data_IF_767743879189
#
_entry.id   IF_767743879189
#
_cell.length_a   1.000
_cell.length_b   1.000
_cell.length_c   1.000
_cell.angle_alpha   90.00
_cell.angle_beta   90.00
_cell.angle_gamma   90.00
#
_symmetry.space_group_name_H-M   'P 1'
#
loop_
_entity.id
_entity.type
_entity.pdbx_description
1 polymer ?
#
# COMPACT_ATOMS: atom_id res chain seq x y z
N UNK A 1 -22.81 5.10 -9.35
CA UNK A 1 -21.23 4.55 -8.84
C UNK A 1 -20.51 5.61 -9.58
N UNK A 2 -19.64 5.52 -9.13
CA UNK A 2 -18.14 6.47 -9.88
C UNK A 2 -17.12 6.09 -10.50
N UNK A 3 -16.36 6.55 -11.57
CA UNK A 3 -15.24 6.13 -12.00
C UNK A 3 -13.93 7.32 -10.65
N UNK A 4 -12.91 6.31 -10.91
CA UNK A 4 -11.34 6.38 -10.60
C UNK A 4 -11.39 7.68 -9.95
N UNK A 5 -11.27 8.03 -11.35
CA UNK A 5 -11.52 9.95 -11.58
C UNK A 5 -12.16 10.59 -10.29
N UNK A 6 -13.34 9.81 -10.42
CA UNK A 6 -14.43 11.01 -9.87
C UNK A 6 -14.55 10.80 -8.66
N UNK A 7 -14.22 9.76 -7.93
CA UNK A 7 -13.78 9.02 -6.45
C UNK A 7 -12.79 9.93 -5.82
N UNK A 8 -11.58 10.21 -6.98
CA UNK A 8 -10.60 10.77 -6.25
C UNK A 8 -10.83 12.22 -6.30
N UNK A 9 -11.33 12.81 -7.32
CA UNK A 9 -11.99 14.16 -6.94
C UNK A 9 -12.70 14.43 -6.27
N UNK A 10 -13.96 13.57 -5.89
CA UNK A 10 -14.62 13.66 -4.89
C UNK A 10 -13.98 13.91 -3.09
N UNK A 11 -12.77 12.54 -2.88
CA UNK A 11 -12.02 12.86 -2.15
C UNK A 11 -11.24 14.03 -1.51
N UNK A 12 -10.68 14.69 -2.57
CA UNK A 12 -9.55 15.92 -2.83
C UNK A 12 -10.84 16.93 -2.29
N UNK A 13 -12.16 17.14 -3.03
CA UNK A 13 -12.71 17.90 -2.77
C UNK A 13 -13.42 18.05 -1.20
N UNK A 14 -13.12 16.92 -0.76
CA UNK A 14 -13.66 16.89 0.59
C UNK A 14 -12.82 16.73 1.56
N UNK A 15 -11.65 16.51 1.23
CA UNK A 15 -10.12 16.63 2.29
C UNK A 15 -9.85 17.76 2.16
N UNK A 16 -9.60 18.42 1.11
CA UNK A 16 -8.55 19.49 1.05
C UNK A 16 -9.32 20.96 1.45
N UNK A 17 -8.73 22.17 1.86
CA UNK A 17 -9.61 23.02 2.53
C UNK A 17 -10.38 23.75 1.15
N UNK A 18 -11.63 24.63 0.80
CA UNK A 18 -12.22 25.32 0.28
C UNK A 18 -11.59 26.47 -0.60
N UNK A 19 -10.56 27.00 0.41
CA UNK A 19 -9.56 28.44 -0.33
C UNK A 19 -8.61 27.55 -1.40
N UNK A 20 -8.38 26.22 -1.90
CA UNK A 20 -7.67 25.83 -2.33
C UNK A 20 -8.49 26.03 -3.79
N UNK A 21 -7.53 26.68 -4.91
CA UNK A 21 -8.16 26.75 -5.85
C UNK A 21 -8.30 24.95 -6.94
N UNK A 22 -9.54 25.24 -7.45
CA UNK A 22 -10.50 24.15 -8.16
C UNK A 22 -9.07 23.68 -9.03
N UNK A 23 -8.20 24.46 -9.67
CA UNK A 23 -7.40 24.04 -10.72
C UNK A 23 -5.69 23.03 -9.68
N UNK A 24 -5.74 23.62 -8.84
CA UNK A 24 -5.07 23.13 -7.87
C UNK A 24 -5.02 21.46 -7.08
N UNK A 25 -6.53 21.62 -6.88
CA UNK A 25 -7.44 20.34 -6.77
C UNK A 25 -7.15 19.15 -7.93
N UNK A 26 -7.99 19.68 -8.62
CA UNK A 26 -7.47 18.69 -10.23
C UNK A 26 -5.91 18.65 -10.50
N UNK A 27 -4.98 19.04 -10.44
CA UNK A 27 -3.85 18.64 -10.68
C UNK A 27 -3.23 17.97 -9.49
N UNK A 28 -3.59 18.28 -8.01
CA UNK A 28 -3.90 16.98 -7.47
C UNK A 28 -4.17 15.56 -7.68
N UNK A 29 -5.40 15.37 -8.10
CA UNK A 29 -5.94 14.40 -8.78
C UNK A 29 -5.33 13.45 -9.88
N UNK A 30 -4.69 13.91 -10.42
CA UNK A 30 -4.11 14.05 -11.80
C UNK A 30 -2.70 13.51 -11.00
N UNK A 31 -1.98 13.98 -10.31
CA UNK A 31 -0.72 13.59 -9.82
C UNK A 31 -0.77 12.50 -8.67
N UNK A 32 -2.09 12.11 -8.42
CA UNK A 32 -2.31 10.47 -7.87
C UNK A 32 -2.56 9.66 -8.64
N UNK A 33 -3.10 10.16 -9.58
CA UNK A 33 -3.37 8.99 -10.28
C UNK A 33 -2.57 8.38 -11.01
N UNK A 34 -1.43 9.22 -11.70
CA UNK A 34 -0.07 9.10 -12.06
C UNK A 34 0.97 8.36 -11.01
N UNK A 35 0.92 8.71 -9.84
CA UNK A 35 1.62 7.89 -8.69
C UNK A 35 0.96 6.76 -8.54
N UNK A 36 -0.37 6.10 -8.44
CA UNK A 36 -0.87 5.10 -8.42
C UNK A 36 -1.06 4.46 -9.47
N UNK A 37 -0.52 4.57 -10.40
CA UNK A 37 -0.31 3.92 -11.63
C UNK A 37 -1.77 3.55 -12.53
N UNK A 38 -2.65 4.62 -12.34
CA UNK A 38 -4.17 3.75 -12.22
C UNK A 38 -4.38 4.91 -13.74
N UNK A 39 -3.88 5.51 -14.70
CA UNK A 39 -4.11 5.85 -15.68
C UNK A 39 -5.35 5.35 -16.69
N UNK A 40 -4.44 4.44 -16.93
CA UNK A 40 -5.47 3.54 -17.50
C UNK A 40 -6.96 2.85 -17.59
N UNK A 41 -7.18 2.99 -15.98
CA UNK A 41 -8.53 2.47 -15.19
C UNK A 41 -8.96 4.27 -14.66
N UNK A 42 -8.51 5.13 -15.03
CA UNK A 42 -9.40 6.43 -14.63
C UNK A 42 -10.76 6.71 -14.55
N UNK A 43 -10.51 6.03 -16.21
CA UNK A 43 -12.40 6.59 -16.52
C UNK A 43 -13.18 5.01 -16.48
N UNK A 44 -12.67 3.88 -15.51
CA UNK A 44 -13.23 2.76 -15.00
C UNK A 44 -14.50 2.58 -13.99
N UNK A 45 -15.42 2.41 -14.09
CA UNK A 45 -16.01 2.50 -12.72
C UNK A 45 -16.25 1.43 -11.94
N UNK A 46 -15.93 1.93 -10.54
CA UNK A 46 -15.63 1.29 -9.44
C UNK A 46 -16.97 0.47 -9.06
N UNK A 47 -16.73 -0.83 -8.94
CA UNK A 47 -18.03 -1.67 -8.69
C UNK A 47 -19.17 -2.44 -9.18
N UNK A 48 -18.88 -2.04 -11.08
CA UNK A 48 -19.44 -2.03 -11.63
C UNK A 48 -19.81 -4.30 -11.84
N UNK A 49 -20.40 -4.85 -11.69
CA UNK A 49 -20.71 -6.37 -11.70
C UNK A 49 -21.02 -6.95 -13.16
N UNK A 50 -21.35 -5.82 -13.83
CA UNK A 50 -22.19 -5.49 -15.57
C UNK A 50 -21.27 -5.39 -16.40
N UNK A 51 -20.45 -4.51 -15.99
CA UNK A 51 -19.09 -3.64 -17.03
C UNK A 51 -18.04 -4.51 -16.65
N UNK A 52 -17.09 -3.97 -17.45
CA UNK A 52 -15.48 -4.13 -17.04
C UNK A 52 -15.13 -2.75 -15.38
N UNK A 53 -14.58 -3.46 -14.94
CA UNK A 53 -14.47 -2.91 -13.77
C UNK A 53 -13.18 -2.76 -13.11
N UNK A 54 -13.06 -2.13 -12.05
CA UNK A 54 -11.31 -2.03 -11.70
C UNK A 54 -10.96 -3.51 -10.76
N UNK A 55 -9.88 -3.38 -11.32
CA UNK A 55 -9.06 -4.59 -10.57
C UNK A 55 -9.07 -4.90 -9.15
N UNK A 56 -8.87 -6.07 -8.07
CA UNK A 56 -8.46 -5.54 -7.32
C UNK A 56 -7.20 -4.90 -6.65
N UNK A 57 -6.42 -5.45 -7.32
CA UNK A 57 -5.16 -4.44 -6.90
C UNK A 57 -5.21 -2.89 -7.23
N UNK A 58 -6.35 -2.34 -8.41
CA UNK A 58 -6.44 -0.76 -8.78
C UNK A 58 -7.57 -0.76 -7.88
N UNK A 59 -8.06 -1.39 -7.55
CA UNK A 59 -9.16 -0.60 -6.05
C UNK A 59 -8.43 -0.56 -5.03
N UNK A 60 -7.45 -1.49 -4.49
CA UNK A 60 -6.42 -1.49 -3.15
C UNK A 60 -5.75 0.00 -3.87
N UNK A 61 -4.96 0.03 -4.68
CA UNK A 61 -4.33 1.86 -4.73
C UNK A 61 -5.48 2.47 -4.91
N UNK A 62 -6.78 2.92 -5.64
CA UNK A 62 -7.48 3.19 -5.40
C UNK A 62 -7.97 4.25 -3.49
N UNK A 63 -7.88 2.97 -2.78
CA UNK A 63 -7.93 2.85 -1.63
C UNK A 63 -6.78 3.63 -0.90
N UNK A 64 -6.12 3.77 -1.43
CA UNK A 64 -4.54 4.02 -0.55
C UNK A 64 -4.28 5.22 -1.39
N UNK A 65 -4.76 5.76 -2.95
CA UNK A 65 -4.85 6.95 -2.85
C UNK A 65 -5.87 8.05 -2.36
N UNK A 66 -6.58 7.67 -1.77
CA UNK A 66 -8.12 8.53 -1.05
C UNK A 66 -7.04 8.82 0.63
N UNK A 67 -6.00 7.85 1.31
CA UNK A 67 -5.63 7.66 2.70
C UNK A 67 -4.56 8.62 2.14
N UNK A 68 -3.62 9.12 1.12
CA UNK A 68 -2.99 9.95 1.00
C UNK A 68 -2.98 11.44 0.58
N UNK A 69 -4.51 11.55 -0.19
CA UNK A 69 -4.52 12.99 -0.57
C UNK A 69 -3.79 14.18 -0.03
N UNK A 70 -3.75 14.10 1.06
CA UNK A 70 -3.74 15.42 1.93
C UNK A 70 -2.18 15.08 1.99
N UNK A 71 -1.23 14.63 1.47
CA UNK A 71 -0.01 14.36 1.83
C UNK A 71 0.71 13.75 3.20
N UNK A 72 0.37 12.93 3.76
CA UNK A 72 0.46 12.41 5.43
C UNK A 72 2.07 12.38 5.66
N UNK A 73 2.81 12.60 6.19
CA UNK A 73 4.30 12.72 6.86
C UNK A 73 4.59 10.74 6.99
N UNK A 74 2.79 10.00 7.64
CA UNK A 74 3.52 8.97 8.07
C UNK A 74 1.78 8.50 7.56
N UNK A 75 2.21 7.18 6.77
CA UNK A 75 1.21 5.96 6.44
C UNK A 75 1.49 4.57 7.06
N UNK A 76 0.21 4.63 7.97
CA UNK A 76 -0.02 3.02 8.55
C UNK A 76 -1.50 2.53 7.32
N UNK A 77 -0.58 1.46 6.87
CA UNK A 77 -1.42 0.10 6.01
C UNK A 77 -1.48 -0.96 6.70
N UNK A 78 -3.05 -1.60 7.60
CA UNK A 78 -3.16 -2.63 7.49
C UNK A 78 -3.64 -3.56 6.76
N UNK A 79 -2.41 -4.68 6.74
CA UNK A 79 -2.36 -5.94 5.28
C UNK A 79 -2.79 -5.30 4.21
N UNK A 80 -2.06 -4.45 3.63
CA UNK A 80 -2.00 -3.67 2.14
C UNK A 80 -2.04 -4.99 1.09
N UNK A 81 -1.74 -5.90 1.03
CA UNK A 81 -1.73 -7.06 0.25
C UNK A 81 -2.65 -8.38 0.43
N UNK A 82 -3.08 -8.17 1.58
CA UNK A 82 -4.27 -9.10 1.40
C UNK A 82 -5.40 -9.41 0.73
N UNK A 83 -5.72 -10.59 -0.04
CA UNK A 83 -6.48 -10.69 -0.75
C UNK A 83 -5.82 -11.28 -2.22
N UNK A 84 -4.96 -10.50 -2.59
CA UNK A 84 -4.56 -10.10 -3.55
C UNK A 84 -3.38 -11.39 -4.40
N UNK A 85 -3.49 -11.58 -5.57
CA UNK A 85 -2.45 -12.44 -6.01
C UNK A 85 -0.95 -11.85 -5.72
N UNK A 86 0.14 -13.42 -5.70
CA UNK A 86 1.38 -12.41 -5.95
C UNK A 86 1.64 -11.69 -7.11
N UNK A 87 1.55 -11.44 -8.08
CA UNK A 87 1.61 -10.24 -8.97
C UNK A 87 1.12 -8.99 -8.54
N UNK A 88 -0.64 -8.91 -8.38
CA UNK A 88 -1.19 -7.74 -7.66
C UNK A 88 -0.44 -7.54 -6.62
N UNK A 89 -0.04 -7.87 -5.66
CA UNK A 89 0.56 -7.64 -4.62
C UNK A 89 1.70 -6.97 -4.76
N UNK A 90 2.78 -7.80 -5.61
CA UNK A 90 4.00 -6.70 -6.43
C UNK A 90 3.67 -5.63 -6.39
N UNK A 91 2.57 -5.61 -7.41
CA UNK A 91 2.17 -3.71 -7.65
C UNK A 91 1.80 -3.20 -6.67
N UNK A 92 1.16 -3.48 -5.87
CA UNK A 92 1.19 -2.90 -5.02
C UNK A 92 2.15 -2.22 -3.73
N UNK A 93 2.89 -3.05 -4.13
CA UNK A 93 3.99 -2.59 -3.06
C UNK A 93 4.99 -1.76 -3.71
N UNK A 94 4.76 -2.19 -5.25
CA UNK A 94 5.66 -1.19 -6.22
C UNK A 94 5.73 0.70 -5.95
N UNK A 95 3.77 0.45 -5.95
CA UNK A 95 3.48 1.92 -6.20
C UNK A 95 3.49 2.24 -4.55
N UNK A 96 3.54 1.86 -3.21
CA UNK A 96 3.74 1.80 -1.80
C UNK A 96 5.27 2.65 -1.74
N UNK A 97 6.13 1.72 -2.74
CA UNK A 97 7.73 2.16 -2.78
C UNK A 97 8.13 3.68 -3.11
N UNK A 98 6.95 3.99 -4.44
CA UNK A 98 7.13 4.85 -5.24
C UNK A 98 6.57 6.21 -4.60
N UNK A 99 5.70 6.09 -3.62
CA UNK A 99 5.29 6.88 -2.88
C UNK A 99 6.13 7.45 -1.79
N UNK A 100 7.24 6.80 -0.94
CA UNK A 100 7.40 6.48 -0.07
C UNK A 100 8.78 7.65 -0.50
N UNK A 101 9.27 7.09 -1.84
CA UNK A 101 10.45 7.55 -2.35
C UNK A 101 9.96 9.02 -2.75
N UNK A 102 8.42 9.43 -3.66
CA UNK A 102 8.39 10.82 -3.64
C UNK A 102 8.89 11.87 -2.10
N UNK A 103 9.20 11.44 -1.31
CA UNK A 103 9.28 12.49 -0.04
C UNK A 103 7.74 12.57 0.68
N UNK A 104 6.93 12.13 -0.10
CA UNK A 104 5.48 12.25 1.06
C UNK A 104 5.57 11.79 2.61
N UNK A 105 5.76 10.86 1.74
CA UNK A 105 6.01 9.38 2.98
C UNK A 105 7.11 8.81 4.04
N UNK A 106 7.45 9.03 5.26
CA UNK A 106 8.91 8.76 5.46
C UNK A 106 9.04 6.86 5.26
N UNK A 107 10.14 6.66 4.43
CA UNK A 107 10.13 5.28 4.39
C UNK A 107 10.79 4.19 5.34
N UNK A 108 9.95 3.82 5.97
CA UNK A 108 9.84 2.73 6.83
C UNK A 108 10.12 1.31 6.76
N UNK A 109 9.64 1.59 5.08
CA UNK A 109 9.44 -0.42 4.40
C UNK A 109 10.59 -0.79 4.04
N UNK A 110 12.23 0.07 5.13
CA UNK A 110 13.16 -0.86 4.98
C UNK A 110 13.49 -1.59 6.16
N UNK A 111 12.73 -1.29 7.28
CA UNK A 111 13.03 -2.31 8.50
C UNK A 111 12.16 -3.58 8.34
N UNK A 112 11.96 -4.65 8.93
CA UNK A 112 10.82 -5.63 9.00
C UNK A 112 11.23 -6.19 10.96
N UNK A 113 9.53 -5.94 11.58
CA UNK A 113 9.51 -6.14 12.73
C UNK A 113 8.41 -7.28 12.83
N UNK A 114 8.78 -8.85 13.26
CA UNK A 114 8.38 -9.70 13.52
C UNK A 114 8.06 -9.58 15.62
N UNK A 115 6.99 -10.12 15.36
CA UNK A 115 5.80 -10.25 16.59
C UNK A 115 5.24 -11.35 16.77
N UNK A 116 5.30 -11.81 18.05
CA UNK A 116 4.91 -12.89 18.51
C UNK A 116 4.40 -12.40 20.03
N UNK A 117 2.78 -13.27 20.13
CA UNK A 117 2.10 -13.05 21.93
C UNK A 117 3.03 -11.44 22.21
N UNK A 118 2.52 -10.74 21.17
CA UNK A 118 2.60 -8.93 21.63
C UNK A 118 4.22 -8.49 22.17
N UNK A 119 4.69 -9.67 21.99
CA UNK A 119 6.71 -9.13 22.22
C UNK A 119 7.13 -9.22 20.56
N UNK A 120 8.30 -8.22 20.72
CA UNK A 120 8.57 -8.17 19.39
C UNK A 120 10.27 -9.01 19.52
N UNK A 121 10.51 -10.16 18.33
CA UNK A 121 10.91 -11.38 18.19
C UNK A 121 12.16 -10.61 17.41
N UNK A 122 12.08 -10.04 16.69
CA UNK A 122 12.66 -9.43 15.63
C UNK A 122 12.59 -7.76 15.32
N UNK A 123 13.17 -6.96 14.71
CA UNK A 123 13.45 -5.52 14.48
C UNK A 123 14.65 -5.63 13.41
N UNK A 124 14.82 -5.64 12.52
CA UNK A 124 15.88 -5.61 11.50
C UNK A 124 15.86 -4.50 10.37
N UNK A 125 16.94 -4.04 9.33
CA UNK A 125 16.56 -3.75 8.13
C UNK A 125 17.00 -4.95 6.67
N UNK A 126 15.86 -4.89 6.03
CA UNK A 126 15.80 -5.79 4.64
C UNK A 126 16.56 -5.42 3.78
N UNK A 127 17.81 -4.70 4.35
CA UNK A 127 19.13 -4.52 3.44
C UNK A 127 20.27 -5.54 3.77
N UNK A 128 19.96 -5.84 4.81
CA UNK A 128 20.99 -7.37 5.07
C UNK A 128 20.91 -8.06 4.21
N UNK A 129 22.30 -8.46 3.46
CA UNK A 129 22.71 -9.19 2.34
C UNK A 129 22.78 -10.34 3.36
N UNK A 130 21.45 -10.90 3.54
CA UNK A 130 21.48 -12.52 4.28
C UNK A 130 19.89 -12.87 4.02
N UNK A 131 19.53 -13.79 3.10
CA UNK A 131 18.02 -14.33 2.65
C UNK A 131 17.74 -15.06 4.11
N UNK A 132 18.88 -15.15 4.72
CA UNK A 132 17.49 -16.08 6.13
C UNK A 132 18.30 -15.68 6.98
N UNK A 133 16.92 -15.59 7.94
CA UNK A 133 17.48 -14.77 9.70
C UNK A 133 17.26 -15.93 10.18
N UNK A 134 17.96 -15.78 11.62
CA UNK A 134 17.88 -16.77 12.84
C UNK A 134 16.45 -15.63 13.50
N UNK A 135 15.79 -16.32 13.67
CA UNK A 135 14.84 -16.27 14.69
C UNK A 135 14.92 -17.06 15.79
N UNK A 136 14.82 -16.55 17.20
CA UNK A 136 14.51 -16.81 18.47
C UNK A 136 12.98 -17.04 18.66
N UNK A 137 12.31 -18.59 18.45
CA UNK A 137 10.46 -18.64 18.60
C UNK A 137 10.86 -19.76 19.77
N UNK A 138 10.28 -19.12 20.84
CA UNK A 138 9.62 -20.35 21.85
C UNK A 138 11.08 -20.96 22.71
N UNK A 139 12.05 -20.45 22.85
CA UNK A 139 13.30 -21.03 23.00
C UNK A 139 14.16 -21.96 21.65
N UNK A 140 13.87 -21.69 20.94
CA UNK A 140 14.20 -22.42 19.54
C UNK A 140 14.39 -21.52 18.27
N UNK A 141 15.90 -21.67 17.87
CA UNK A 141 16.43 -21.11 17.27
C UNK A 141 16.38 -21.34 15.98
N UNK A 142 15.48 -21.11 14.98
CA UNK A 142 15.29 -21.45 13.55
C UNK A 142 15.68 -20.13 12.60
N UNK A 143 16.20 -21.23 11.14
CA UNK A 143 16.53 -20.37 10.23
C UNK A 143 15.30 -20.08 9.39
N UNK A 144 14.56 -18.71 9.14
CA UNK A 144 13.74 -18.33 8.54
C UNK A 144 14.36 -17.32 7.11
N UNK A 145 13.29 -18.20 6.06
CA UNK A 145 13.05 -17.85 4.95
C UNK A 145 12.76 -16.30 4.69
N UNK A 146 12.80 -15.20 4.55
CA UNK A 146 12.43 -14.03 4.11
C UNK A 146 11.39 -13.73 2.99
N UNK A 147 11.77 -14.66 1.92
CA UNK A 147 10.74 -14.71 0.25
C UNK A 147 9.82 -16.09 0.63
N UNK A 148 9.83 -16.71 1.34
CA UNK A 148 8.88 -18.00 1.44
C UNK A 148 8.12 -18.02 2.95
N UNK A 149 7.82 -17.03 3.46
CA UNK A 149 7.36 -17.01 4.86
C UNK A 149 5.68 -16.55 4.52
N UNK A 150 5.15 -17.80 4.78
CA UNK A 150 3.67 -18.36 4.74
C UNK A 150 3.32 -18.26 6.18
N UNK A 151 2.00 -17.66 6.42
CA UNK A 151 1.52 -17.94 8.18
C UNK A 151 0.95 -18.83 8.84
N UNK A 152 1.11 -19.91 7.89
CA UNK A 152 0.55 -21.31 7.77
C UNK A 152 2.03 -21.61 8.99
N UNK A 153 3.16 -21.41 9.12
CA UNK A 153 4.32 -21.73 9.29
C UNK A 153 4.54 -21.82 10.59
N UNK A 154 3.69 -21.20 11.90
CA UNK A 154 3.26 -20.56 12.67
C UNK A 154 2.43 -21.32 13.49
N UNK A 155 1.55 -21.95 12.60
CA UNK A 155 0.25 -22.62 13.82
C UNK A 155 0.74 -24.32 13.85
N UNK A 156 1.26 -24.66 15.60
CA UNK A 156 1.27 -26.20 15.12
C UNK A 156 -0.45 -26.06 16.25
#
# INVERSE_FOLDING_TARGET
MLTVEETLTFAVEFHLSRSLSKSKKKARVHALIDQLGLRFAASTVIGDEGHRSVSASERRRVSIGIDIIHDPIVLFLDEPTSELDSTSAFIVVKVLQRIAQSGSILSLLDRLLFLSHGNTVFSGSLAMKGFWVWLEVDGVEREVCLLGFRMEDFNN
#
